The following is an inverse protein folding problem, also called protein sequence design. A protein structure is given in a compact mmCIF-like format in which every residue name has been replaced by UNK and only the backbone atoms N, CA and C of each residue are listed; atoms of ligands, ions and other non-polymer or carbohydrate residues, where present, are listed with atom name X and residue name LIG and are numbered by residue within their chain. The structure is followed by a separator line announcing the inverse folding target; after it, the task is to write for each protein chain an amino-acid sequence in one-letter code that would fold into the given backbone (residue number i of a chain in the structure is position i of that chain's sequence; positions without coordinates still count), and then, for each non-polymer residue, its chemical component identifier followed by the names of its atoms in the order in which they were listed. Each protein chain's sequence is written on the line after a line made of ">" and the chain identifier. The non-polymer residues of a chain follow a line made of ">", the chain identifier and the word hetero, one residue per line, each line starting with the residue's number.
data_IF_931819865421
#
_entry.id   IF_931819865421
#
_cell.length_a   1.000
_cell.length_b   1.000
_cell.length_c   1.000
_cell.angle_alpha   90.00
_cell.angle_beta   90.00
_cell.angle_gamma   90.00
#
_symmetry.space_group_name_H-M   'P 1'
#
loop_
_entity.id
_entity.type
_entity.pdbx_description
1 polymer ?
#
# COMPACT_ATOMS: atom_id res chain seq x y z
N UNK A 1 -23.30 -13.04 -4.23
CA UNK A 1 -23.83 -11.65 -3.50
C UNK A 1 -22.34 -11.81 -2.47
N UNK A 2 -21.29 -10.95 -3.10
CA UNK A 2 -20.35 -10.92 -2.13
C UNK A 2 -20.47 -10.30 -0.58
N UNK A 3 -19.58 -10.65 0.44
CA UNK A 3 -20.00 -10.33 2.17
C UNK A 3 -19.63 -8.64 1.71
N UNK A 4 -20.45 -7.92 2.14
CA UNK A 4 -20.18 -6.96 2.06
C UNK A 4 -19.01 -6.30 3.45
N UNK A 5 -19.13 -6.98 4.64
CA UNK A 5 -18.76 -7.02 5.22
C UNK A 5 -16.79 -6.72 4.97
N UNK A 6 -16.74 -8.11 3.73
CA UNK A 6 -15.29 -8.17 3.46
C UNK A 6 -15.14 -7.44 2.89
N UNK A 7 -15.99 -6.79 1.71
CA UNK A 7 -15.36 -5.49 0.97
C UNK A 7 -15.04 -4.34 1.37
N UNK A 8 -15.52 -3.85 2.73
CA UNK A 8 -15.32 -3.05 3.89
C UNK A 8 -13.90 -3.00 4.50
N UNK A 9 -13.88 -4.70 5.00
CA UNK A 9 -12.59 -5.14 5.40
C UNK A 9 -11.18 -4.78 4.45
N UNK A 10 -11.44 -4.66 3.18
CA UNK A 10 -10.46 -5.21 2.02
C UNK A 10 -10.39 -3.15 1.68
N UNK A 11 -11.52 -2.36 1.69
CA UNK A 11 -11.33 -0.79 1.45
C UNK A 11 -10.42 -0.71 2.77
N UNK A 12 -11.04 -0.55 3.87
CA UNK A 12 -9.68 -0.15 4.62
C UNK A 12 -7.87 -0.72 5.10
N UNK A 13 -8.04 -1.97 4.66
CA UNK A 13 -6.32 -2.33 4.12
C UNK A 13 -5.89 -1.63 3.15
N UNK A 14 -6.66 -1.34 2.24
CA UNK A 14 -6.05 -0.29 0.97
C UNK A 14 -5.94 0.63 1.34
N UNK A 15 -6.85 1.38 1.89
CA UNK A 15 -6.46 2.65 2.55
C UNK A 15 -5.03 2.68 3.25
N UNK A 16 -4.69 1.90 4.66
CA UNK A 16 -4.14 1.86 5.19
C UNK A 16 -2.65 1.41 4.23
N UNK A 17 -2.52 0.63 3.19
CA UNK A 17 -1.47 0.62 2.73
C UNK A 17 -1.18 1.98 1.73
N UNK A 18 -2.01 2.90 1.36
CA UNK A 18 -1.87 3.99 0.49
C UNK A 18 -1.40 4.93 1.64
N UNK A 19 -1.69 4.89 2.65
CA UNK A 19 -1.54 5.84 4.12
C UNK A 19 0.38 5.15 4.14
N UNK A 20 0.68 4.11 3.82
CA UNK A 20 1.77 3.73 4.42
C UNK A 20 2.93 4.11 3.27
N UNK A 21 2.39 4.52 1.83
CA UNK A 21 3.12 4.64 0.80
C UNK A 21 3.86 6.26 1.25
N UNK A 22 2.49 6.73 1.06
CA UNK A 22 2.70 8.46 1.24
C UNK A 22 3.55 8.65 2.72
N UNK A 23 3.62 8.55 3.75
CA UNK A 23 4.51 8.28 4.74
C UNK A 23 5.58 8.05 4.34
N UNK A 24 5.86 6.90 3.88
CA UNK A 24 7.34 6.51 3.39
C UNK A 24 8.10 7.16 2.16
N UNK A 25 6.74 7.87 1.49
CA UNK A 25 7.70 8.98 0.32
C UNK A 25 7.52 10.33 1.24
N UNK A 26 7.18 10.45 1.93
CA UNK A 26 7.38 11.94 3.13
C UNK A 26 8.39 11.64 3.53
N UNK A 27 8.58 10.72 4.12
CA UNK A 27 10.16 9.85 4.99
C UNK A 27 11.11 10.36 4.13
N UNK A 28 11.01 9.72 2.60
CA UNK A 28 12.25 9.58 1.82
C UNK A 28 12.58 10.91 1.51
N UNK A 29 11.17 12.12 1.55
CA UNK A 29 11.80 13.40 1.14
C UNK A 29 12.65 14.11 2.15
N UNK A 30 12.27 13.52 3.27
CA UNK A 30 13.16 13.77 4.58
C UNK A 30 14.73 13.38 4.63
N UNK A 31 14.48 12.24 4.35
CA UNK A 31 15.59 11.73 5.00
C UNK A 31 16.69 12.02 3.72
N UNK A 32 18.40 12.46 3.98
CA UNK A 32 19.14 12.49 3.55
C UNK A 32 19.70 11.62 2.84
N UNK A 33 20.55 10.84 1.61
CA UNK A 33 21.80 10.19 1.18
C UNK A 33 21.11 8.98 0.66
N UNK A 34 21.44 8.04 -0.54
CA UNK A 34 21.61 7.39 -1.19
C UNK A 34 20.93 6.03 -0.84
N UNK A 35 21.36 5.52 0.67
CA UNK A 35 21.27 4.00 1.10
C UNK A 35 19.55 4.45 1.68
N UNK A 36 19.32 5.50 1.89
CA UNK A 36 17.88 5.71 2.67
C UNK A 36 16.99 5.61 1.25
N UNK A 37 17.00 6.19 0.18
CA UNK A 37 16.75 6.45 -1.07
C UNK A 37 16.41 4.85 -1.20
N UNK A 38 17.24 4.42 -1.70
CA UNK A 38 17.33 2.70 -2.16
C UNK A 38 16.56 2.06 -1.24
N UNK A 39 16.27 1.88 0.32
CA UNK A 39 15.64 1.70 1.45
C UNK A 39 14.38 1.69 0.76
N UNK A 40 14.15 2.98 0.78
CA UNK A 40 12.75 3.16 0.61
C UNK A 40 12.07 3.15 -0.30
N UNK A 41 12.45 3.09 -2.03
CA UNK A 41 11.87 2.50 -2.74
C UNK A 41 11.73 1.13 -2.61
N UNK A 42 12.61 0.76 -1.98
CA UNK A 42 12.22 -1.42 -2.21
C UNK A 42 11.30 -1.26 -1.15
N UNK A 43 10.90 -0.43 -0.22
CA UNK A 43 9.46 -0.74 0.88
C UNK A 43 8.49 -0.07 0.10
N UNK A 44 8.88 0.95 -1.14
CA UNK A 44 7.39 1.67 -1.87
C UNK A 44 6.96 0.37 -2.78
N UNK A 45 8.33 -0.65 -3.72
CA UNK A 45 7.56 -1.33 -4.10
C UNK A 45 6.79 -2.67 -3.81
N UNK A 46 7.65 -3.04 -2.46
CA UNK A 46 6.44 -3.92 -1.56
C UNK A 46 5.30 -3.65 -1.51
N UNK A 47 4.97 -2.49 -0.90
CA UNK A 47 3.87 -1.64 -0.79
C UNK A 47 2.57 -1.48 -2.40
N UNK A 48 3.40 -1.48 -3.22
CA UNK A 48 2.70 -1.31 -4.35
C UNK A 48 2.06 -2.77 -4.70
N UNK A 49 2.86 -3.99 -4.37
CA UNK A 49 2.47 -5.28 -4.98
C UNK A 49 1.42 -5.92 -3.75
N UNK A 50 2.03 -5.26 -2.80
CA UNK A 50 0.35 -5.48 -2.09
C UNK A 50 -0.60 -4.62 -1.98
N UNK A 51 -0.82 -3.70 -2.34
CA UNK A 51 -1.82 -2.68 -3.09
C UNK A 51 -2.43 -3.39 -4.02
N UNK A 52 -1.58 -3.56 -5.01
CA UNK A 52 -2.29 -4.47 -6.30
C UNK A 52 -2.69 -5.52 -6.20
N UNK A 53 -2.20 -6.56 -5.06
CA UNK A 53 -2.86 -7.97 -4.71
C UNK A 53 -4.24 -7.60 -3.83
N UNK A 54 -4.56 -6.99 -2.98
CA UNK A 54 -5.69 -6.50 -2.45
C UNK A 54 -6.71 -5.43 -3.22
N UNK A 55 -6.34 -5.14 -4.67
CA UNK A 55 -7.20 -4.65 -4.84
C UNK A 55 -7.25 -5.90 -6.20
N UNK A 56 -7.10 -6.49 -6.56
CA UNK A 56 -7.37 -7.81 -7.28
C UNK A 56 -7.94 -8.69 -6.23
N UNK A 57 -7.82 -8.63 -5.01
CA UNK A 57 -9.19 -9.60 -4.24
C UNK A 57 -10.06 -8.73 -3.81
N UNK A 58 -10.17 -7.47 -4.14
CA UNK A 58 -11.20 -6.72 -3.88
C UNK A 58 -12.47 -6.74 -5.06
N UNK A 59 -11.77 -6.61 -6.11
CA UNK A 59 -12.50 -7.06 -7.59
C UNK A 59 -12.95 -8.25 -8.06
N UNK A 60 -12.11 -9.11 -7.47
CA UNK A 60 -12.92 -10.69 -7.35
C UNK A 60 -14.25 -11.06 -6.47
N UNK A 61 -14.17 -10.05 -5.45
CA UNK A 61 -15.36 -10.05 -4.75
C UNK A 61 -16.75 -9.16 -4.99
N UNK A 62 -16.18 -7.85 -6.05
CA UNK A 62 -17.15 -7.15 -6.63
C UNK A 62 -18.38 -7.66 -7.41
#
# INVERSE_FOLDING_TARGET
>A
MADPKLLIELDERIASVREAMRTVTEQAAAASGAASESRMADRIAELEQQLATLQNERDALS
#
